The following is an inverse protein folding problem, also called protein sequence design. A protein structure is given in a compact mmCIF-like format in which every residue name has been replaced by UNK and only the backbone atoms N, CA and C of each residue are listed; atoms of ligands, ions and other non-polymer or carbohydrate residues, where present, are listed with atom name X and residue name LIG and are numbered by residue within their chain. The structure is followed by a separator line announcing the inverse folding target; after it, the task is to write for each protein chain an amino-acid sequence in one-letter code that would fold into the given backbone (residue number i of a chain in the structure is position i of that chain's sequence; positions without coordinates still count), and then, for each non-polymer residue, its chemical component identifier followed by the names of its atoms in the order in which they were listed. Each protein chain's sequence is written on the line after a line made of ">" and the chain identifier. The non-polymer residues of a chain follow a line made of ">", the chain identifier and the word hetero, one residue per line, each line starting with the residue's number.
data_IF_125435462098
#
_entry.id   IF_125435462098
#
_cell.length_a   1.000
_cell.length_b   1.000
_cell.length_c   1.000
_cell.angle_alpha   90.00
_cell.angle_beta   90.00
_cell.angle_gamma   90.00
#
_symmetry.space_group_name_H-M   'P 1'
#
loop_
_entity.id
_entity.type
_entity.pdbx_description
1 polymer ?
#
# COMPACT_ATOMS: atom_id res chain seq x y z
N UNK A 1 -20.50 -11.62 1.69
CA UNK A 1 -19.77 -12.94 2.35
C UNK A 1 -18.83 -12.32 2.47
N UNK A 2 -17.77 -12.74 3.79
CA UNK A 2 -16.72 -11.93 4.32
C UNK A 2 -15.34 -13.17 4.29
N UNK A 3 -15.72 -14.15 3.88
CA UNK A 3 -15.28 -15.69 4.39
C UNK A 3 -13.89 -15.71 4.36
N UNK A 4 -13.00 -14.70 3.33
CA UNK A 4 -11.77 -14.99 3.63
C UNK A 4 -10.60 -13.92 4.18
N UNK A 5 -11.25 -13.30 4.72
CA UNK A 5 -10.61 -11.87 5.63
C UNK A 5 -10.30 -11.69 6.91
N UNK A 6 -9.00 -11.62 7.31
CA UNK A 6 -8.39 -11.66 8.47
C UNK A 6 -8.06 -9.95 8.59
N UNK A 7 -8.06 -9.92 9.39
CA UNK A 7 -7.77 -8.38 10.42
C UNK A 7 -7.33 -8.38 11.97
N UNK A 8 -6.68 -7.15 12.13
CA UNK A 8 -6.21 -7.03 13.34
C UNK A 8 -7.46 -5.83 13.64
N UNK A 9 -7.83 -5.55 14.51
CA UNK A 9 -8.50 -3.98 15.33
C UNK A 9 -8.02 -3.80 15.80
N UNK A 10 -7.11 -2.43 16.26
CA UNK A 10 -6.36 -1.79 16.50
C UNK A 10 -7.37 -0.52 17.35
N UNK A 11 -8.32 -0.73 16.88
CA UNK A 11 -8.90 0.38 17.67
C UNK A 11 -10.86 1.08 17.14
N UNK A 12 -11.42 1.88 18.15
CA UNK A 12 -12.87 2.60 17.27
C UNK A 12 -13.04 3.85 17.13
N UNK A 13 -13.94 3.77 16.31
CA UNK A 13 -14.34 5.16 16.18
C UNK A 13 -16.27 4.86 16.48
N UNK A 14 -17.08 6.02 16.67
CA UNK A 14 -18.07 5.93 16.69
C UNK A 14 -19.42 4.91 16.13
N UNK A 15 -18.55 4.63 14.65
CA UNK A 15 -19.61 3.75 13.99
C UNK A 15 -18.51 2.76 13.36
N UNK A 16 -17.47 2.47 13.80
CA UNK A 16 -16.29 1.42 13.00
C UNK A 16 -15.38 1.36 13.68
N UNK A 17 -14.65 -0.16 13.72
CA UNK A 17 -13.72 -0.82 13.63
C UNK A 17 -12.33 0.21 12.94
N UNK A 18 -11.66 0.33 13.53
CA UNK A 18 -10.30 0.63 12.86
C UNK A 18 -9.23 -0.48 12.47
N UNK A 19 -8.94 -1.06 11.44
CA UNK A 19 -8.17 -2.24 11.47
C UNK A 19 -6.50 -2.14 10.74
N UNK A 20 -6.01 -3.61 10.96
CA UNK A 20 -4.35 -3.49 10.57
C UNK A 20 -4.59 -4.76 9.36
N UNK A 21 -3.94 -4.39 8.41
CA UNK A 21 -3.79 -5.46 7.21
C UNK A 21 -3.13 -6.47 8.40
N UNK A 22 -3.28 -8.10 7.59
CA UNK A 22 -2.69 -9.02 8.15
C UNK A 22 -1.92 -9.87 7.50
N UNK A 23 -2.37 -9.83 5.88
CA UNK A 23 -1.91 -10.21 4.36
C UNK A 23 -0.83 -9.89 4.40
N UNK A 24 0.31 -10.16 4.04
CA UNK A 24 1.86 -10.05 3.48
C UNK A 24 1.35 -9.87 2.33
N UNK A 25 2.33 -8.59 1.45
CA UNK A 25 2.60 -8.65 0.46
C UNK A 25 3.61 -8.93 -0.52
N UNK A 26 3.20 -9.86 -1.47
CA UNK A 26 4.33 -10.78 -2.09
C UNK A 26 4.20 -9.64 -3.32
N UNK A 27 5.61 -9.29 -3.56
CA UNK A 27 5.94 -8.29 -5.06
C UNK A 27 7.42 -9.39 -5.81
N UNK A 28 7.42 -9.16 -7.31
CA UNK A 28 8.33 -9.77 -7.35
C UNK A 28 9.59 -9.14 -7.12
N UNK A 29 10.69 -9.86 -7.44
CA UNK A 29 12.21 -9.37 -6.97
C UNK A 29 12.33 -8.49 -7.76
N UNK A 30 11.86 -8.09 -9.05
CA UNK A 30 11.76 -6.55 -9.65
C UNK A 30 10.84 -5.84 -9.54
N UNK A 31 9.88 -5.65 -9.10
CA UNK A 31 9.29 -4.72 -7.99
C UNK A 31 9.26 -4.20 -6.60
N UNK A 32 10.16 -5.71 -5.87
CA UNK A 32 11.30 -4.90 -4.92
C UNK A 32 12.49 -3.78 -5.19
N UNK A 33 13.03 -4.25 -6.54
CA UNK A 33 14.00 -3.12 -6.91
C UNK A 33 13.43 -1.76 -7.20
N UNK A 34 12.27 -1.79 -7.79
CA UNK A 34 11.36 -0.30 -8.35
C UNK A 34 10.67 0.32 -7.00
N UNK A 35 10.64 -0.43 -6.04
CA UNK A 35 10.31 -0.11 -4.21
C UNK A 35 11.43 0.54 -3.89
N UNK A 36 12.74 0.10 -3.97
CA UNK A 36 14.07 0.48 -3.46
C UNK A 36 14.07 1.92 -3.85
N UNK A 37 14.30 1.53 -5.35
CA UNK A 37 14.26 2.99 -6.08
C UNK A 37 13.97 3.85 -5.43
N UNK A 38 12.37 3.92 -5.27
CA UNK A 38 11.85 4.97 -4.85
C UNK A 38 11.59 5.11 -3.42
N UNK A 39 12.00 4.55 -2.60
CA UNK A 39 12.63 4.46 -1.08
C UNK A 39 13.84 6.03 -1.39
N UNK A 40 14.48 5.18 -2.04
CA UNK A 40 15.81 6.03 -2.26
C UNK A 40 15.70 7.38 -2.92
N UNK A 41 14.69 7.70 -3.87
CA UNK A 41 13.93 8.98 -4.42
C UNK A 41 14.01 9.53 -3.09
N UNK A 42 12.62 9.20 -2.36
CA UNK A 42 11.93 9.67 -1.12
C UNK A 42 13.17 10.22 -0.36
N UNK A 43 13.61 9.48 0.32
CA UNK A 43 15.01 9.95 1.25
C UNK A 43 15.64 11.06 0.73
N UNK A 44 16.77 10.91 -0.62
CA UNK A 44 17.05 12.33 -1.03
C UNK A 44 16.00 13.29 -1.38
N UNK A 45 15.16 13.30 -2.36
CA UNK A 45 14.05 14.22 -1.68
C UNK A 45 14.03 14.97 -0.19
N UNK A 46 14.07 14.53 1.11
CA UNK A 46 13.75 15.09 1.98
C UNK A 46 15.10 15.40 2.48
N UNK A 47 16.39 14.75 2.31
CA UNK A 47 17.66 15.39 2.58
C UNK A 47 18.15 16.46 1.45
N UNK A 48 16.69 16.67 0.74
CA UNK A 48 17.36 18.08 -0.34
C UNK A 48 18.93 17.47 -0.97
N UNK A 49 18.79 16.17 -1.85
CA UNK A 49 19.96 15.97 -2.45
C UNK A 49 19.40 16.06 -3.95
N UNK A 50 20.48 17.43 -4.87
CA UNK A 50 20.46 17.06 -5.79
C UNK A 50 20.45 15.89 -6.84
N UNK A 51 19.18 16.06 -7.72
CA UNK A 51 18.60 14.51 -8.54
C UNK A 51 18.43 15.18 -10.33
N UNK A 52 18.92 14.46 -11.06
CA UNK A 52 18.48 15.05 -12.42
C UNK A 52 16.96 13.96 -12.70
N UNK A 53 16.31 15.22 -13.09
CA UNK A 53 14.84 14.69 -13.27
C UNK A 53 14.37 15.09 -14.79
N UNK A 54 14.17 14.11 -15.46
CA UNK A 54 13.58 14.14 -16.95
C UNK A 54 12.18 14.10 -16.82
N UNK A 55 11.84 14.29 -17.62
CA UNK A 55 9.96 13.35 -18.01
C UNK A 55 9.91 12.34 -17.74
N UNK A 56 10.86 11.36 -18.39
CA UNK A 56 10.89 9.59 -18.20
C UNK A 56 11.34 9.21 -17.62
N UNK A 57 12.59 9.72 -16.80
CA UNK A 57 13.40 9.48 -16.03
C UNK A 57 13.98 9.84 -14.84
N UNK A 58 14.18 9.36 -13.70
CA UNK A 58 14.97 10.21 -12.50
C UNK A 58 16.31 9.37 -12.41
N UNK A 59 17.28 9.87 -12.19
CA UNK A 59 18.94 9.64 -12.00
C UNK A 59 18.79 10.03 -10.26
N UNK A 60 18.36 8.73 -9.74
CA UNK A 60 18.66 8.81 -8.09
C UNK A 60 20.42 8.82 -7.21
N UNK A 61 21.13 8.17 -8.31
CA UNK A 61 22.38 8.52 -7.95
C UNK A 61 23.17 7.68 -9.35
N UNK A 62 23.87 8.78 -9.26
CA UNK A 62 25.06 8.69 -10.49
C UNK A 62 25.99 7.99 -10.08
N UNK A 63 26.68 7.20 -11.35
CA UNK A 63 27.80 6.72 -11.15
C UNK A 63 28.83 6.99 -10.52
N UNK A 64 29.49 6.94 -9.60
CA UNK A 64 30.69 7.49 -8.77
C UNK A 64 31.81 7.05 -9.35
N UNK A 65 32.35 5.77 -10.20
CA UNK A 65 33.36 5.17 -10.87
C UNK A 65 32.60 3.82 -11.79
N UNK A 66 33.19 3.60 -12.76
CA UNK A 66 33.31 2.52 -13.81
C UNK A 66 32.47 1.37 -13.12
N UNK A 67 32.95 0.92 -11.61
CA UNK A 67 32.34 -0.13 -10.72
C UNK A 67 31.02 0.42 -10.27
N UNK A 68 30.46 1.35 -10.23
CA UNK A 68 29.57 1.45 -9.32
C UNK A 68 28.48 2.25 -10.50
N UNK A 69 27.12 1.56 -10.66
CA UNK A 69 26.47 1.55 -11.30
C UNK A 69 24.66 2.63 -11.12
N UNK A 70 24.69 3.72 -12.41
CA UNK A 70 23.95 4.85 -12.09
C UNK A 70 22.34 3.95 -11.68
N UNK A 71 22.32 4.32 -10.84
CA UNK A 71 20.78 4.22 -10.19
C UNK A 71 19.37 5.17 -10.84
N UNK A 72 18.99 4.74 -11.74
CA UNK A 72 17.69 5.25 -12.75
C UNK A 72 16.46 4.81 -11.94
N UNK A 73 15.04 5.48 -11.97
CA UNK A 73 13.85 5.24 -11.90
C UNK A 73 13.49 5.75 -13.25
N UNK A 74 12.66 4.92 -13.85
CA UNK A 74 11.97 5.32 -15.03
C UNK A 74 10.12 5.55 -14.47
N UNK A 75 9.69 6.15 -15.60
CA UNK A 75 8.39 6.12 -15.67
C UNK A 75 7.40 5.46 -16.01
N UNK A 76 8.33 4.14 -16.99
CA UNK A 76 7.75 2.43 -17.56
C UNK A 76 7.96 1.69 -16.09
N UNK A 77 8.69 1.73 -15.40
CA UNK A 77 9.18 1.03 -13.41
C UNK A 77 8.25 1.57 -13.09
N UNK A 78 7.79 2.79 -12.45
CA UNK A 78 6.73 3.26 -12.11
C UNK A 78 5.18 3.19 -12.33
N UNK A 79 4.93 2.69 -13.97
CA UNK A 79 3.44 2.22 -14.48
C UNK A 79 3.47 0.86 -14.07
N UNK A 80 4.38 0.30 -14.14
CA UNK A 80 4.42 -0.89 -13.82
C UNK A 80 4.45 -1.79 -12.50
N UNK A 81 4.64 -0.30 -11.85
CA UNK A 81 4.52 -0.94 -10.11
C UNK A 81 3.23 -0.69 -9.63
N UNK A 82 2.71 0.38 -10.16
CA UNK A 82 1.13 1.14 -9.92
C UNK A 82 0.25 -0.37 -10.30
N UNK A 83 0.67 -0.95 -11.95
CA UNK A 83 -0.35 -1.94 -12.28
C UNK A 83 -0.34 -2.70 -11.68
N UNK A 84 0.80 -3.30 -11.01
CA UNK A 84 1.29 -4.89 -10.11
C UNK A 84 0.53 -4.37 -8.64
N UNK A 85 0.57 -3.16 -8.28
CA UNK A 85 -0.22 -2.77 -6.97
C UNK A 85 -1.88 -2.83 -7.25
N UNK A 86 -2.18 -2.23 -8.18
CA UNK A 86 -3.95 -2.71 -8.43
C UNK A 86 -4.21 -4.18 -8.39
N UNK A 87 -3.33 -4.36 -9.35
CA UNK A 87 -3.77 -5.97 -9.60
C UNK A 87 -3.68 -6.73 -8.43
N UNK A 88 -3.20 -6.40 -7.54
CA UNK A 88 -2.80 -7.14 -6.16
C UNK A 88 -4.04 -6.63 -5.46
N UNK A 89 -4.03 -5.60 -5.66
CA UNK A 89 -5.59 -4.92 -4.36
C UNK A 89 -6.90 -5.27 -5.32
N UNK A 90 -6.99 -5.69 -6.36
CA UNK A 90 -8.01 -6.34 -6.80
C UNK A 90 -8.27 -7.64 -6.37
N UNK A 91 -7.68 -8.86 -5.41
CA UNK A 91 -7.63 -9.76 -5.38
C UNK A 91 -8.54 -9.59 -3.57
N UNK A 92 -10.14 -10.58 -3.76
CA UNK A 92 -10.89 -10.45 -2.76
C UNK A 92 -10.36 -10.44 -1.57
N UNK A 93 -8.90 -10.89 -1.50
CA UNK A 93 -8.71 -10.76 0.29
C UNK A 93 -8.36 -9.06 0.85
N UNK A 94 -8.20 -8.47 -0.47
CA UNK A 94 -7.85 -6.48 -0.10
C UNK A 94 -9.49 -5.77 -0.23
N UNK A 95 -10.34 -6.68 -0.50
CA UNK A 95 -11.95 -5.57 -0.85
C UNK A 95 -12.38 -4.95 0.24
N UNK A 96 -11.39 -3.86 1.08
CA UNK A 96 -11.76 -2.87 1.87
C UNK A 96 -12.85 -2.24 1.28
N UNK A 97 -13.65 -1.04 1.74
CA UNK A 97 -14.41 -0.05 1.16
C UNK A 97 -13.73 0.55 0.56
N UNK A 98 -12.51 1.45 1.59
CA UNK A 98 -10.94 2.22 0.77
C UNK A 98 -10.36 1.42 -0.23
N UNK A 99 -9.95 0.47 -0.83
CA UNK A 99 -9.13 -0.42 -1.46
C UNK A 99 -10.31 -0.14 -2.44
N UNK A 100 -11.56 -0.81 -2.51
CA UNK A 100 -12.22 -0.35 -3.88
C UNK A 100 -12.83 0.55 -4.61
N UNK A 101 -12.81 1.71 -3.65
CA UNK A 101 -12.86 3.14 -4.29
C UNK A 101 -11.43 3.36 -4.59
N UNK A 102 -10.36 3.12 -4.26
CA UNK A 102 -9.01 3.00 -5.09
C UNK A 102 -8.99 2.32 -6.52
N UNK A 103 -9.78 1.13 -6.45
CA UNK A 103 -9.38 0.71 -7.88
C UNK A 103 -10.23 1.17 -8.53
N UNK A 104 -11.51 1.76 -8.25
CA UNK A 104 -12.65 2.30 -9.19
C UNK A 104 -11.93 3.53 -9.88
N UNK A 105 -11.20 4.10 -9.10
CA UNK A 105 -10.00 5.52 -9.36
C UNK A 105 -9.17 5.53 -9.78
N UNK A 106 -8.69 4.17 -10.25
CA UNK A 106 -7.22 3.92 -10.57
C UNK A 106 -6.89 4.38 -12.28
N UNK A 107 -7.94 4.76 -12.96
CA UNK A 107 -7.38 5.70 -14.04
C UNK A 107 -7.26 7.11 -14.32
N UNK A 108 -7.47 7.93 -12.84
CA UNK A 108 -6.58 8.50 -12.58
C UNK A 108 -4.93 8.84 -12.37
N UNK A 109 -4.61 7.79 -12.34
CA UNK A 109 -3.04 7.42 -12.05
C UNK A 109 -2.53 7.71 -13.94
N UNK A 110 -3.49 7.68 -14.95
CA UNK A 110 -2.90 7.94 -16.41
C UNK A 110 -2.44 9.08 -16.59
N UNK A 111 -2.85 10.21 -16.27
CA UNK A 111 -2.57 11.94 -16.32
C UNK A 111 -2.07 12.69 -15.42
N UNK A 112 -1.55 11.68 -14.56
CA UNK A 112 -0.73 12.24 -13.17
C UNK A 112 0.76 12.57 -14.08
N UNK A 113 1.42 13.55 -13.46
CA UNK A 113 2.81 13.43 -13.85
C UNK A 113 3.85 12.53 -13.05
N UNK A 114 4.71 12.19 -13.79
CA UNK A 114 5.70 11.44 -13.33
C UNK A 114 6.32 11.36 -12.19
N UNK A 115 6.19 12.28 -11.13
CA UNK A 115 6.29 12.91 -9.93
C UNK A 115 5.38 12.32 -8.99
N UNK A 116 4.12 12.65 -9.52
CA UNK A 116 2.73 12.07 -8.82
C UNK A 116 2.30 10.82 -8.81
N UNK A 117 3.17 10.12 -10.11
CA UNK A 117 2.98 8.90 -9.87
C UNK A 117 3.96 7.73 -8.82
N UNK A 118 5.25 8.69 -8.40
CA UNK A 118 5.75 7.94 -8.10
C UNK A 118 5.11 8.14 -5.80
N UNK A 119 5.02 9.49 -5.84
CA UNK A 119 3.75 9.82 -4.59
C UNK A 119 2.70 8.95 -4.76
N UNK A 120 2.02 8.22 -5.29
CA UNK A 120 0.91 7.55 -5.29
C UNK A 120 1.28 6.18 -5.16
N UNK A 121 2.20 6.09 -5.80
CA UNK A 121 2.56 4.15 -5.79
C UNK A 121 3.28 4.25 -3.84
N UNK A 122 4.03 5.51 -3.50
CA UNK A 122 4.69 5.20 -2.10
C UNK A 122 3.21 5.01 -1.15
N UNK A 123 2.30 5.77 -1.27
CA UNK A 123 0.88 6.04 -0.68
C UNK A 123 0.33 4.65 -0.61
N UNK A 124 -0.13 4.17 -1.42
CA UNK A 124 -0.40 2.78 -1.54
C UNK A 124 0.43 1.68 -1.19
N UNK A 125 1.73 1.78 -1.24
CA UNK A 125 2.64 1.11 -0.48
C UNK A 125 2.42 1.16 1.05
N UNK A 126 2.51 2.31 1.35
CA UNK A 126 1.97 2.39 3.13
C UNK A 126 0.34 1.97 3.73
N UNK A 127 -0.48 2.02 2.84
CA UNK A 127 -2.36 1.35 3.31
C UNK A 127 -1.70 0.34 3.53
N UNK A 128 -1.74 -0.72 3.08
CA UNK A 128 -1.56 -2.20 3.74
C UNK A 128 -0.35 -3.01 4.20
N UNK A 129 0.38 -1.75 4.89
CA UNK A 129 1.39 -2.63 5.72
C UNK A 129 0.80 -3.45 6.84
N UNK A 130 1.78 -4.80 7.39
CA UNK A 130 1.31 -5.54 8.46
C UNK A 130 1.86 -5.46 9.26
N UNK A 131 2.22 -4.37 9.54
CA UNK A 131 3.76 -4.34 10.90
C UNK A 131 2.83 -3.11 11.78
N UNK A 132 2.10 -2.11 11.44
CA UNK A 132 1.62 -0.54 11.77
C UNK A 132 0.07 -0.16 11.30
N UNK A 133 -0.39 0.21 11.99
CA UNK A 133 -2.01 1.14 11.29
C UNK A 133 -1.48 2.12 10.74
N UNK A 134 -1.78 2.57 9.15
CA UNK A 134 -0.86 3.70 8.61
C UNK A 134 -2.35 4.23 7.84
N UNK A 135 -2.86 5.66 7.88
CA UNK A 135 -3.55 6.08 6.59
C UNK A 135 -2.43 6.33 5.57
N UNK A 136 -2.86 6.77 4.43
CA UNK A 136 -2.47 7.06 2.90
C UNK A 136 -2.87 8.27 2.45
N UNK A 137 -2.39 9.06 1.75
CA UNK A 137 -2.96 10.33 1.41
C UNK A 137 -2.84 9.80 -0.10
N UNK A 138 -4.43 10.12 0.05
CA UNK A 138 -5.40 9.41 -1.22
C UNK A 138 -5.85 11.00 -2.54
N UNK A 139 -5.44 11.54 -2.00
CA UNK A 139 -5.70 13.03 -2.98
C UNK A 139 -5.26 12.83 -4.10
N UNK A 140 -4.64 12.70 -5.01
CA UNK A 140 -4.12 12.25 -6.24
C UNK A 140 -5.11 11.67 -6.80
N UNK A 141 -5.72 10.74 -6.07
CA UNK A 141 -6.67 9.34 -6.94
C UNK A 141 -8.21 10.25 -6.25
N UNK A 142 -8.09 11.90 -6.41
CA UNK A 142 -9.29 12.29 -5.99
C UNK A 142 -10.02 11.85 -4.31
N UNK A 143 -9.32 11.22 -3.43
CA UNK A 143 -10.36 10.65 -2.52
C UNK A 143 -9.76 11.91 -1.77
N UNK A 144 -10.16 12.08 -0.20
CA UNK A 144 -9.76 12.57 1.29
C UNK A 144 -8.21 12.36 1.94
N UNK A 145 -7.62 13.50 1.83
CA UNK A 145 -6.44 12.82 2.53
C UNK A 145 -6.60 11.49 3.62
N UNK A 146 -7.61 11.60 4.38
CA UNK A 146 -7.79 10.72 5.65
C UNK A 146 -8.11 9.56 4.36
N UNK A 147 -8.62 9.17 3.70
CA UNK A 147 -9.25 8.11 2.97
C UNK A 147 -8.40 7.17 2.97
N UNK A 148 -7.45 6.90 3.22
CA UNK A 148 -6.55 5.47 3.35
C UNK A 148 -6.44 4.74 5.01
N UNK A 149 -7.42 5.24 5.37
CA UNK A 149 -7.54 4.29 6.89
C UNK A 149 -8.35 2.69 6.75
N UNK A 150 -8.14 1.90 6.94
CA UNK A 150 -8.79 0.58 6.62
C UNK A 150 -9.66 0.78 7.95
N UNK A 151 -11.17 0.50 7.62
CA UNK A 151 -12.56 0.51 8.63
C UNK A 151 -13.19 -0.88 8.02
N UNK A 152 -13.85 -1.64 9.35
CA UNK A 152 -14.86 -2.13 8.88
C UNK A 152 -16.30 -1.41 9.95
N UNK A 153 -17.42 -1.68 10.02
CA UNK A 153 -18.70 -1.60 10.38
C UNK A 153 -18.54 -2.12 12.17
N UNK A 154 -18.80 -1.59 13.24
CA UNK A 154 -19.47 -2.21 14.10
C UNK A 154 -20.53 -3.27 14.31
N UNK A 155 -21.31 -3.40 13.32
CA UNK A 155 -21.88 -4.08 12.85
C UNK A 155 -21.66 -5.61 12.37
N UNK A 156 -20.70 -6.17 13.19
CA UNK A 156 -19.96 -7.49 12.10
C UNK A 156 -21.33 -8.39 11.70
N UNK A 157 -21.20 -8.99 10.47
CA UNK A 157 -21.85 -9.73 10.27
C UNK A 157 -22.30 -11.40 10.87
N UNK A 158 -23.08 -11.75 10.74
CA UNK A 158 -23.01 -13.51 11.43
C UNK A 158 -22.12 -14.22 11.01
N UNK A 159 -21.69 -15.12 11.72
CA UNK A 159 -20.62 -15.81 10.92
C UNK A 159 -19.19 -14.87 11.45
N UNK A 160 -19.38 -14.24 11.86
CA UNK A 160 -17.65 -13.39 12.34
C UNK A 160 -17.01 -14.18 13.56
N UNK A 161 -15.49 -14.94 13.56
CA UNK A 161 -15.18 -15.32 14.57
C UNK A 161 -14.44 -14.56 15.00
N UNK A 162 -13.98 -14.33 16.47
CA UNK A 162 -12.91 -13.56 17.30
C UNK A 162 -12.02 -14.54 17.27
N UNK A 163 -10.65 -14.68 17.18
CA UNK A 163 -9.56 -15.36 17.41
C UNK A 163 -8.57 -15.37 18.14
N UNK A 164 -8.22 -16.02 19.22
CA UNK A 164 -7.48 -15.85 19.75
C UNK A 164 -5.75 -16.43 19.17
N UNK A 165 -4.58 -16.04 18.87
CA UNK A 165 -3.62 -16.48 18.40
C UNK A 165 -2.12 -16.84 19.44
N UNK A 166 -1.80 -17.98 19.52
CA UNK A 166 -0.19 -17.93 20.88
C UNK A 166 0.62 -16.68 20.01
N UNK A 167 1.43 -16.78 20.96
CA UNK A 167 2.23 -15.72 20.63
C UNK A 167 3.53 -15.83 19.15
N UNK A 168 3.28 -17.17 18.83
CA UNK A 168 4.39 -17.72 17.28
C UNK A 168 3.19 -18.16 16.44
N UNK A 169 1.71 -17.50 16.45
CA UNK A 169 0.90 -18.03 15.53
C UNK A 169 0.63 -19.83 15.26
N UNK A 170 0.87 -20.45 16.03
CA UNK A 170 0.93 -22.05 15.67
C UNK A 170 -0.47 -22.32 16.10
N UNK A 171 -1.07 -21.96 17.44
CA UNK A 171 -2.34 -22.03 17.76
C UNK A 171 -3.34 -21.36 17.77
N UNK A 172 -4.50 -21.52 17.41
CA UNK A 172 -5.63 -20.45 17.30
C UNK A 172 -6.78 -21.03 17.69
N UNK A 173 -7.81 -20.23 18.54
CA UNK A 173 -8.63 -20.61 19.30
C UNK A 173 -10.06 -19.91 18.82
N UNK A 174 -10.76 -20.09 18.38
CA UNK A 174 -11.99 -19.34 17.89
C UNK A 174 -12.73 -19.26 19.61
N UNK A 175 -12.70 -18.16 19.81
CA UNK A 175 -13.16 -17.82 21.46
C UNK A 175 -14.72 -17.35 21.56
N UNK A 176 -14.95 -16.49 19.76
CA UNK A 176 -16.66 -16.00 19.67
C UNK A 176 -16.67 -16.10 18.34
N UNK A 177 -18.25 -16.43 17.86
CA UNK A 177 -18.84 -16.32 17.02
C UNK A 177 -20.19 -15.50 17.03
N UNK A 178 -20.19 -14.62 15.80
CA UNK A 178 -21.55 -13.37 15.83
C UNK A 178 -22.85 -14.45 15.31
N UNK A 179 -23.53 -14.76 16.14
CA UNK A 179 -24.72 -15.28 15.44
C UNK A 179 -25.46 -14.32 15.26
#
# INVERSE_FOLDING_TARGET
>A
MLEDRKFVITGKTNDSYVLKNTYDRFFSYEDMKIIKKIDKYLDNKSKKVDMNISDDKIIISPARSEKNKEIVLTLQETNKLLDDIFNMYSKKIYSYSSIKTIIENKNKTINLSFLDKIIVCSELLYLLKTNERKSADLQLLGQSKDSGILKISKNLPIGTKLIEESYTGYYKKVIYEVK
#
